data_IF_917303126051
#
_entry.id   IF_917303126051
#
_cell.length_a   1.000
_cell.length_b   1.000
_cell.length_c   1.000
_cell.angle_alpha   90.00
_cell.angle_beta   90.00
_cell.angle_gamma   90.00
#
_symmetry.space_group_name_H-M   'P 1'
#
loop_
_entity.id
_entity.type
_entity.pdbx_description
1 polymer ?
#
# COMPACT_ATOMS: atom_id res chain seq x y z
N UNK A 1 1.22 -2.35 -14.87
CA UNK A 1 1.01 -1.53 -13.28
C UNK A 1 2.63 -1.51 -12.96
N UNK A 2 3.00 -0.23 -12.23
CA UNK A 2 4.08 0.18 -12.16
C UNK A 2 4.40 0.05 -10.60
N UNK A 3 4.85 -1.30 -10.01
CA UNK A 3 4.98 -1.49 -8.58
C UNK A 3 5.87 -1.08 -8.35
N UNK A 4 7.12 -0.80 -9.70
CA UNK A 4 8.84 -0.64 -8.95
C UNK A 4 8.29 1.14 -8.89
N UNK A 5 7.54 1.84 -9.39
CA UNK A 5 7.43 3.43 -8.57
C UNK A 5 7.64 3.44 -6.94
N UNK A 6 6.67 2.08 -6.53
CA UNK A 6 6.31 2.14 -4.89
C UNK A 6 7.73 1.75 -4.36
N UNK A 7 8.37 1.41 -4.38
CA UNK A 7 9.59 0.92 -4.25
C UNK A 7 10.33 2.37 -3.41
N UNK A 8 10.61 3.34 -4.43
CA UNK A 8 11.36 4.21 -4.25
C UNK A 8 10.44 5.60 -3.43
N UNK A 9 9.20 5.27 -3.35
CA UNK A 9 7.95 5.87 -2.74
C UNK A 9 6.86 5.44 -1.74
N UNK A 10 8.25 4.94 -0.51
CA UNK A 10 7.26 4.79 0.84
C UNK A 10 6.54 5.46 1.07
N UNK A 11 7.56 6.84 1.01
CA UNK A 11 7.11 7.94 2.40
C UNK A 11 5.72 8.18 1.66
N UNK A 12 5.25 8.47 0.57
CA UNK A 12 3.96 8.40 -0.35
C UNK A 12 2.86 7.44 -0.20
N UNK A 13 3.32 6.50 -0.56
CA UNK A 13 2.62 5.38 0.60
C UNK A 13 1.76 6.06 1.71
N UNK A 14 3.08 5.93 2.91
CA UNK A 14 2.29 6.13 3.96
C UNK A 14 1.42 7.91 4.29
N UNK A 15 1.70 8.74 3.76
CA UNK A 15 1.01 9.66 3.19
C UNK A 15 -0.55 9.36 2.48
N UNK A 16 -0.37 8.30 1.53
CA UNK A 16 -2.09 7.98 1.07
C UNK A 16 -2.56 7.36 2.20
N UNK A 17 -1.71 6.33 2.69
CA UNK A 17 -2.79 5.40 3.76
C UNK A 17 -1.86 5.84 5.11
N UNK A 18 -2.52 6.96 5.88
CA UNK A 18 -1.86 7.40 7.28
C UNK A 18 -2.02 6.62 8.30
N UNK A 19 -2.71 5.26 8.27
CA UNK A 19 -2.70 4.24 8.86
C UNK A 19 -1.81 3.33 9.33
N UNK A 20 -1.34 2.86 7.81
CA UNK A 20 0.01 2.50 8.01
C UNK A 20 1.25 3.13 9.11
N UNK A 21 2.10 2.46 9.80
CA UNK A 21 3.39 2.79 10.54
C UNK A 21 4.53 2.33 10.00
N UNK A 22 5.94 2.83 10.54
CA UNK A 22 6.79 2.72 10.43
C UNK A 22 7.03 0.86 10.64
N UNK A 23 6.27 0.51 11.17
CA UNK A 23 6.46 -0.85 11.38
C UNK A 23 5.78 -1.87 10.00
N UNK A 24 5.01 -1.39 9.35
CA UNK A 24 4.01 -1.97 8.72
C UNK A 24 4.80 -1.83 7.40
N UNK A 25 5.86 -0.87 7.20
CA UNK A 25 6.40 -0.59 5.89
C UNK A 25 7.72 -1.69 6.08
N UNK A 26 8.29 -1.98 7.36
CA UNK A 26 9.32 -2.26 7.29
C UNK A 26 8.77 -4.24 6.91
N UNK A 27 7.66 -4.52 7.51
CA UNK A 27 7.07 -5.71 7.23
C UNK A 27 6.62 -6.12 6.12
N UNK A 28 6.54 -5.35 5.30
CA UNK A 28 5.78 -5.11 3.91
C UNK A 28 7.21 -5.39 3.12
N UNK A 29 7.85 -4.68 3.19
CA UNK A 29 9.39 -5.15 2.51
C UNK A 29 9.50 -5.04 1.16
N UNK A 30 8.61 -3.86 0.32
CA UNK A 30 8.53 -4.03 -1.31
C UNK A 30 7.38 -5.06 -1.44
N UNK A 31 6.98 -6.24 -0.78
CA UNK A 31 5.89 -7.15 -1.21
C UNK A 31 4.40 -6.78 -1.07
N UNK A 32 3.98 -6.42 -2.84
CA UNK A 32 2.66 -6.17 -2.71
C UNK A 32 1.70 -7.19 -2.28
N UNK A 33 1.71 -7.77 -1.67
CA UNK A 33 0.95 -8.63 -1.05
C UNK A 33 0.72 -8.62 0.42
N UNK A 34 2.08 -8.19 1.08
CA UNK A 34 1.97 -7.54 2.18
C UNK A 34 1.21 -6.21 2.36
N UNK A 35 1.21 -5.30 1.38
CA UNK A 35 1.02 -3.85 1.61
C UNK A 35 -0.82 -4.60 1.50
N UNK A 36 -1.06 -5.17 0.67
CA UNK A 36 -2.85 -5.39 0.89
C UNK A 36 -2.87 -6.31 1.69
N UNK A 37 -2.33 -7.13 2.61
CA UNK A 37 -2.78 -7.64 3.51
C UNK A 37 -3.14 -6.69 4.97
N UNK A 38 -2.24 -5.28 5.01
CA UNK A 38 -2.12 -4.54 5.88
C UNK A 38 -3.18 -3.44 5.74
N UNK A 39 -3.44 -2.99 4.32
CA UNK A 39 -4.63 -2.31 4.43
C UNK A 39 -5.98 -3.05 4.89
N UNK A 40 -5.98 -4.13 4.49
CA UNK A 40 -7.26 -4.80 5.03
C UNK A 40 -6.95 -5.15 6.37
N UNK A 41 -6.05 -5.10 7.33
CA UNK A 41 -5.86 -5.13 8.58
C UNK A 41 -5.99 -3.84 9.32
N UNK A 42 -5.52 -2.69 9.10
CA UNK A 42 -5.52 -1.38 9.15
C UNK A 42 -6.66 -0.55 8.64
N UNK A 43 -7.54 -1.30 7.43
CA UNK A 43 -8.64 -0.26 7.43
C UNK A 43 -10.17 -1.02 7.07
N UNK A 44 -9.88 -2.29 7.26
CA UNK A 44 -11.21 -2.98 7.37
C UNK A 44 -11.80 -3.05 5.64
N UNK A 45 -10.92 -3.15 4.62
CA UNK A 45 -11.47 -3.07 3.21
C UNK A 45 -11.32 -4.62 3.04
N UNK A 46 -12.35 -4.99 1.78
CA UNK A 46 -12.16 -5.98 1.45
C UNK A 46 -11.01 -6.05 0.38
N UNK A 47 -10.84 -7.25 0.10
CA UNK A 47 -9.54 -7.61 -0.74
C UNK A 47 -9.56 -6.75 -2.47
N UNK A 48 -10.91 -6.74 -2.73
CA UNK A 48 -11.17 -6.20 -3.86
C UNK A 48 -11.03 -4.86 -3.81
N UNK A 49 -11.34 -3.91 -2.84
CA UNK A 49 -11.39 -2.76 -2.73
C UNK A 49 -9.82 -2.17 -2.55
N UNK A 50 -8.87 -2.76 -1.76
CA UNK A 50 -7.82 -2.61 -1.44
C UNK A 50 -7.26 -2.84 -3.04
N UNK A 51 -7.32 -3.60 -3.73
CA UNK A 51 -6.68 -3.67 -4.87
C UNK A 51 -6.99 -2.45 -5.85
N UNK A 52 -7.97 -1.96 -5.69
CA UNK A 52 -8.69 -1.10 -6.47
C UNK A 52 -8.13 0.49 -6.03
N UNK A 53 -7.89 0.66 -4.72
CA UNK A 53 -7.39 1.60 -3.87
C UNK A 53 -5.62 1.80 -4.26
N UNK A 54 -4.98 0.71 -4.38
CA UNK A 54 -3.57 0.68 -4.90
C UNK A 54 -3.72 0.75 -6.32
N UNK A 55 -4.57 0.21 -7.51
CA UNK A 55 -4.46 0.85 -8.66
C UNK A 55 -4.98 2.06 -9.07
N UNK A 56 -5.56 2.41 -8.23
CA UNK A 56 -5.95 4.37 -8.62
C UNK A 56 -4.69 4.95 -8.44
N UNK A 57 -4.31 4.54 -7.32
CA UNK A 57 -2.77 5.21 -6.69
C UNK A 57 -1.59 5.47 -7.50
N UNK A 58 -1.54 4.15 -8.22
CA UNK A 58 -0.55 4.17 -9.47
C UNK A 58 -0.88 4.92 -10.38
N UNK A 59 -1.98 4.69 -10.50
CA UNK A 59 -2.41 5.73 -11.82
C UNK A 59 -1.74 7.00 -11.70
N UNK A 60 -2.42 7.44 -10.56
CA UNK A 60 -1.74 8.99 -10.35
C UNK A 60 -0.49 9.38 -10.20
N UNK A 61 0.40 8.34 -9.97
CA UNK A 61 1.89 8.60 -9.74
C UNK A 61 2.54 8.79 -10.86
#
# INVERSE_FOLDING_TARGET
>A
MNWDRVEGNWGKVKEQWGKLTDGDITQINGNREQLEGKLQARYGYAKDQVRKEIDDWLRRQ
#
